data_IF_071147372668
#
_entry.id   IF_071147372668
#
_cell.length_a   1.000
_cell.length_b   1.000
_cell.length_c   1.000
_cell.angle_alpha   90.00
_cell.angle_beta   90.00
_cell.angle_gamma   90.00
#
_symmetry.space_group_name_H-M   'P 1'
#
loop_
_entity.id
_entity.type
_entity.pdbx_description
1 polymer ?
#
# COMPACT_ATOMS: atom_id res chain seq x y z
N UNK A 1 -22.70 -45.63 15.70
CA UNK A 1 -22.71 -45.36 14.37
C UNK A 1 -22.62 -43.74 12.96
N UNK A 2 -22.61 -42.52 14.25
CA UNK A 2 -22.79 -41.38 13.52
C UNK A 2 -21.60 -40.09 14.12
N UNK A 3 -20.40 -41.00 15.00
CA UNK A 3 -19.52 -40.22 15.62
C UNK A 3 -18.52 -40.34 15.07
N UNK A 4 -18.18 -41.54 14.01
CA UNK A 4 -16.64 -41.85 13.56
C UNK A 4 -16.56 -40.86 12.07
N UNK A 5 -17.46 -40.98 11.22
CA UNK A 5 -17.30 -39.86 10.48
C UNK A 5 -16.01 -38.56 10.17
N UNK A 6 -16.27 -38.05 11.23
CA UNK A 6 -15.82 -36.69 11.30
C UNK A 6 -14.26 -36.69 12.05
N UNK A 7 -13.36 -38.20 12.57
CA UNK A 7 -12.29 -37.83 12.93
C UNK A 7 -11.15 -38.61 11.69
N UNK A 8 -11.83 -38.89 10.74
CA UNK A 8 -10.75 -39.71 8.95
C UNK A 8 -10.76 -38.11 8.31
N UNK A 9 -10.98 -37.51 8.13
CA UNK A 9 -11.03 -35.98 7.08
C UNK A 9 -9.50 -35.57 7.91
N UNK A 10 -8.85 -35.46 8.60
CA UNK A 10 -7.46 -34.64 9.18
C UNK A 10 -6.20 -35.74 8.98
N UNK A 11 -6.48 -36.81 8.39
CA UNK A 11 -5.35 -37.12 8.27
C UNK A 11 -5.09 -38.32 6.36
N UNK A 12 -4.85 -37.70 5.45
CA UNK A 12 -4.40 -37.60 4.48
C UNK A 12 -3.43 -36.74 3.72
N UNK A 13 -1.94 -36.64 3.88
CA UNK A 13 -1.02 -36.14 2.94
C UNK A 13 0.24 -35.76 3.96
N UNK A 14 0.84 -36.81 4.14
CA UNK A 14 1.90 -36.57 4.72
C UNK A 14 2.76 -36.11 3.79
N UNK A 15 4.14 -35.78 4.20
CA UNK A 15 5.59 -34.92 3.99
C UNK A 15 5.65 -33.67 3.20
N UNK A 16 6.26 -32.56 4.36
CA UNK A 16 7.07 -31.89 3.80
C UNK A 16 7.96 -31.88 5.84
N UNK A 17 9.37 -31.90 4.85
CA UNK A 17 10.49 -32.07 6.00
C UNK A 17 10.85 -30.65 6.12
N UNK A 18 11.50 -30.61 7.08
CA UNK A 18 11.55 -29.50 7.77
C UNK A 18 12.33 -28.51 7.30
N UNK A 19 12.43 -27.00 7.45
CA UNK A 19 13.35 -25.89 7.38
C UNK A 19 12.84 -25.15 8.85
N UNK A 20 14.21 -25.09 9.63
CA UNK A 20 13.53 -24.03 10.69
C UNK A 20 13.47 -22.66 11.03
N UNK A 21 12.33 -22.22 11.23
CA UNK A 21 11.75 -20.55 11.28
C UNK A 21 13.00 -19.99 11.89
N UNK A 22 13.91 -20.65 12.40
CA UNK A 22 14.95 -19.77 13.13
C UNK A 22 16.12 -19.08 12.73
N UNK A 23 16.40 -19.36 11.35
CA UNK A 23 17.63 -18.86 10.91
C UNK A 23 17.22 -17.05 9.87
N UNK A 24 15.99 -16.95 10.18
CA UNK A 24 15.78 -15.10 9.68
C UNK A 24 16.42 -14.12 10.91
N UNK A 25 16.61 -14.77 12.05
CA UNK A 25 17.04 -13.90 13.37
C UNK A 25 18.75 -13.73 13.77
N UNK A 26 19.40 -14.55 13.11
CA UNK A 26 20.75 -14.40 13.50
C UNK A 26 21.56 -13.92 12.48
N UNK A 27 21.25 -13.56 11.04
CA UNK A 27 21.75 -12.80 10.09
C UNK A 27 22.02 -11.64 10.21
N UNK A 28 20.96 -10.93 11.14
CA UNK A 28 21.07 -9.32 11.43
C UNK A 28 21.82 -9.20 12.78
N UNK A 29 22.99 -9.94 12.74
CA UNK A 29 23.37 -9.62 14.20
C UNK A 29 25.25 -9.50 14.00
N UNK A 30 25.17 -9.16 12.87
CA UNK A 30 27.30 -9.69 12.86
C UNK A 30 28.12 -8.08 12.12
N UNK A 31 27.00 -7.29 11.52
CA UNK A 31 27.73 -6.20 11.33
C UNK A 31 27.45 -4.57 12.03
N UNK A 32 27.16 -4.70 13.04
CA UNK A 32 27.57 -3.92 13.93
C UNK A 32 29.03 -3.07 14.53
N UNK A 33 29.70 -2.82 12.93
CA UNK A 33 30.75 -2.00 13.44
C UNK A 33 30.87 -0.19 13.06
N UNK A 34 30.24 0.29 13.58
CA UNK A 34 30.59 2.40 13.33
C UNK A 34 30.07 2.65 12.70
N UNK A 35 28.87 3.52 13.20
CA UNK A 35 28.17 4.63 12.50
C UNK A 35 27.01 5.21 13.16
N UNK A 36 26.82 6.55 14.30
CA UNK A 36 26.47 7.13 14.53
C UNK A 36 25.03 7.85 13.57
N UNK A 37 23.96 7.06 13.67
CA UNK A 37 22.54 7.60 13.40
C UNK A 37 21.91 6.67 14.50
N UNK A 38 20.80 8.34 15.25
CA UNK A 38 19.77 7.82 15.89
C UNK A 38 18.59 8.22 15.14
N UNK A 39 18.60 6.75 14.59
CA UNK A 39 17.12 6.45 14.02
C UNK A 39 16.00 6.60 15.06
N UNK A 40 15.19 7.78 15.12
CA UNK A 40 14.41 8.27 15.77
C UNK A 40 13.08 7.32 15.24
N UNK A 41 12.73 5.82 16.12
CA UNK A 41 11.69 5.24 15.74
C UNK A 41 10.61 5.94 16.43
N UNK A 42 9.49 6.07 15.57
CA UNK A 42 7.96 7.03 15.94
C UNK A 42 7.58 6.05 17.26
N UNK A 43 7.97 6.51 18.41
CA UNK A 43 7.31 6.27 19.42
C UNK A 43 5.42 5.41 19.75
N UNK A 44 5.38 5.73 18.55
CA UNK A 44 3.60 4.89 18.21
C UNK A 44 3.57 3.79 17.94
N UNK A 45 4.67 2.69 17.35
CA UNK A 45 4.41 1.36 17.14
C UNK A 45 4.86 0.67 18.04
N UNK A 46 5.49 1.16 19.56
CA UNK A 46 6.13 0.20 20.64
C UNK A 46 4.73 -0.42 21.14
N UNK A 47 3.36 0.21 21.39
CA UNK A 47 2.36 0.00 22.11
C UNK A 47 1.66 -1.64 21.55
N UNK A 48 1.53 -1.86 20.39
CA UNK A 48 0.85 -3.02 19.85
C UNK A 48 1.81 -3.72 19.37
N UNK A 49 3.30 -3.07 19.21
CA UNK A 49 4.55 -4.11 19.01
C UNK A 49 5.02 -5.08 20.67
N UNK A 50 4.46 -4.20 21.74
CA UNK A 50 4.89 -4.96 23.28
C UNK A 50 3.29 -5.79 23.39
N UNK A 51 2.37 -5.68 23.17
CA UNK A 51 0.87 -6.66 22.95
C UNK A 51 1.11 -7.91 21.92
N UNK A 52 1.75 -7.70 21.04
CA UNK A 52 1.97 -8.57 20.06
C UNK A 52 3.35 -9.36 20.66
N UNK A 53 4.02 -8.97 21.02
CA UNK A 53 4.93 -9.79 21.94
C UNK A 53 4.41 -10.64 23.14
N UNK A 54 3.38 -10.07 23.54
CA UNK A 54 3.02 -10.80 24.80
C UNK A 54 2.09 -11.84 24.28
N UNK A 55 1.49 -11.76 22.87
CA UNK A 55 0.57 -12.48 22.63
C UNK A 55 1.32 -14.11 22.10
N UNK A 56 2.49 -13.42 21.53
CA UNK A 56 3.57 -14.66 20.93
C UNK A 56 4.49 -15.54 22.16
N UNK A 57 4.34 -14.87 23.45
CA UNK A 57 5.07 -15.41 24.68
C UNK A 57 3.38 -15.93 25.43
N UNK A 58 2.02 -16.01 24.74
CA UNK A 58 1.15 -16.85 24.96
C UNK A 58 1.11 -18.25 24.09
N UNK A 59 1.46 -17.59 23.09
CA UNK A 59 1.25 -18.85 21.63
C UNK A 59 2.37 -19.36 21.28
N UNK A 60 3.90 -18.80 21.77
CA UNK A 60 5.19 -19.65 21.41
C UNK A 60 5.58 -20.27 22.52
N UNK A 61 5.40 -21.48 22.60
CA UNK A 61 5.76 -22.08 24.23
C UNK A 61 7.06 -21.82 24.86
N UNK A 62 7.67 -20.55 24.49
CA UNK A 62 9.19 -20.95 24.89
C UNK A 62 8.92 -20.35 26.55
N UNK A 63 9.30 -21.39 27.38
CA UNK A 63 9.44 -21.56 28.92
C UNK A 63 10.25 -20.36 29.41
N UNK A 64 10.26 -19.03 29.07
CA UNK A 64 10.93 -18.51 30.19
C UNK A 64 10.68 -17.71 31.47
N UNK A 65 11.31 -18.83 32.40
CA UNK A 65 11.09 -18.53 33.84
C UNK A 65 10.05 -18.35 34.86
N UNK A 66 10.38 -19.62 35.50
CA UNK A 66 9.39 -19.91 36.88
C UNK A 66 7.63 -19.23 36.94
N UNK A 67 7.38 -19.74 36.86
CA UNK A 67 5.90 -20.04 37.10
C UNK A 67 4.47 -19.83 36.52
N UNK A 68 4.29 -20.22 35.24
CA UNK A 68 3.39 -20.15 34.26
C UNK A 68 3.37 -21.16 33.08
N UNK A 69 2.41 -22.04 33.38
CA UNK A 69 1.62 -23.44 32.90
C UNK A 69 1.87 -23.42 31.18
N UNK A 70 2.36 -24.70 31.11
CA UNK A 70 2.38 -25.48 30.02
C UNK A 70 1.64 -24.45 28.72
N UNK A 71 1.78 -24.50 27.24
CA UNK A 71 1.79 -23.32 26.17
C UNK A 71 -0.20 -24.85 25.65
N UNK A 72 -0.98 -24.37 25.14
CA UNK A 72 -2.22 -25.06 24.16
C UNK A 72 -1.42 -26.31 24.15
N UNK A 73 -0.63 -26.33 23.20
CA UNK A 73 0.02 -27.20 22.40
C UNK A 73 0.67 -28.49 23.19
N UNK A 74 1.39 -27.91 24.19
CA UNK A 74 2.04 -28.77 25.10
C UNK A 74 1.28 -29.38 26.24
N UNK A 75 -0.25 -28.74 26.17
CA UNK A 75 -1.09 -29.08 27.17
C UNK A 75 -1.96 -30.38 26.77
N UNK A 76 -2.49 -30.19 25.33
CA UNK A 76 -2.68 -31.20 24.51
C UNK A 76 -2.17 -32.37 24.44
N UNK A 77 -0.68 -32.18 24.13
CA UNK A 77 0.49 -33.04 23.93
C UNK A 77 -0.09 -34.53 25.03
N UNK A 78 0.55 -33.31 25.95
CA UNK A 78 0.81 -34.39 27.51
C UNK A 78 -0.56 -34.98 28.15
N UNK A 79 -1.89 -34.37 27.45
CA UNK A 79 -3.17 -34.90 27.47
C UNK A 79 -3.20 -36.10 26.53
N UNK A 80 -2.59 -36.26 25.07
CA UNK A 80 -2.58 -37.26 23.97
C UNK A 80 -1.78 -38.44 24.78
N UNK A 81 -0.51 -37.89 25.22
CA UNK A 81 0.69 -38.79 26.16
C UNK A 81 -0.21 -40.06 27.31
N UNK A 82 -0.64 -38.93 28.26
CA UNK A 82 -1.26 -39.51 29.22
C UNK A 82 -2.78 -40.41 28.62
N UNK A 83 -3.08 -40.36 27.67
CA UNK A 83 -4.03 -40.97 27.24
C UNK A 83 -3.76 -42.41 26.38
N UNK A 84 -2.37 -41.76 25.56
CA UNK A 84 -1.77 -43.26 25.00
C UNK A 84 -1.14 -44.37 25.95
N UNK A 85 -0.86 -43.69 27.46
CA UNK A 85 0.09 -44.67 28.07
C UNK A 85 -1.22 -45.29 29.08
N UNK A 86 -2.60 -44.48 28.84
CA UNK A 86 -3.64 -45.15 29.86
C UNK A 86 -3.80 -46.72 28.83
N UNK A 87 -3.98 -46.32 27.76
CA UNK A 87 -4.68 -46.65 26.44
C UNK A 87 -3.40 -48.55 26.42
N UNK A 88 -2.09 -48.38 26.73
CA UNK A 88 -1.37 -49.13 26.50
C UNK A 88 -1.51 -49.98 28.06
N UNK A 89 -1.83 -49.43 29.13
CA UNK A 89 -1.80 -50.01 30.74
C UNK A 89 -3.06 -50.73 30.08
N UNK A 90 -4.04 -50.46 29.68
CA UNK A 90 -5.15 -51.38 29.54
C UNK A 90 -4.75 -52.57 28.31
N UNK A 91 -4.25 -52.51 27.14
CA UNK A 91 -3.91 -53.55 26.58
C UNK A 91 -3.13 -54.30 27.19
N UNK A 92 -3.12 -54.10 27.78
CA UNK A 92 -1.29 -55.10 29.11
C UNK A 92 -2.20 -55.72 29.73
N UNK A 93 -3.21 -55.44 30.16
CA UNK A 93 -4.25 -56.52 31.23
C UNK A 93 -3.93 -55.78 32.95
N UNK A 94 -3.61 -54.59 32.83
CA UNK A 94 -2.91 -54.52 34.10
C UNK A 94 -4.24 -53.36 34.48
N UNK A 95 -5.54 -52.74 33.91
CA UNK A 95 -5.90 -51.77 34.43
C UNK A 95 -7.35 -51.85 35.33
N UNK A 96 -6.90 -51.03 36.07
CA UNK A 96 -7.82 -50.89 37.84
C UNK A 96 -8.60 -50.00 37.08
N UNK A 97 -10.09 -49.64 37.88
CA UNK A 97 -11.18 -48.94 37.89
C UNK A 97 -10.48 -47.55 38.53
N UNK A 98 -10.02 -47.55 39.18
CA UNK A 98 -8.80 -46.14 39.78
C UNK A 98 -8.34 -45.67 38.72
N UNK A 99 -7.45 -46.26 37.94
CA UNK A 99 -6.93 -45.41 36.61
C UNK A 99 -7.44 -44.95 35.98
N UNK A 100 -8.82 -45.66 36.08
CA UNK A 100 -10.18 -44.41 34.88
C UNK A 100 -10.46 -43.17 35.76
N UNK A 101 -10.70 -43.40 36.83
CA UNK A 101 -11.08 -42.14 37.84
C UNK A 101 -10.01 -41.04 37.57
N UNK A 102 -8.88 -41.50 37.77
CA UNK A 102 -7.81 -40.42 38.03
C UNK A 102 -7.45 -39.83 36.61
N UNK A 103 -7.84 -40.36 35.62
CA UNK A 103 -8.15 -40.03 34.50
C UNK A 103 -8.45 -39.01 33.71
N UNK A 104 -9.78 -39.11 34.38
CA UNK A 104 -11.11 -38.34 33.96
C UNK A 104 -10.96 -37.39 34.57
N UNK A 105 -10.35 -36.86 36.27
CA UNK A 105 -9.89 -36.35 36.70
C UNK A 105 -8.54 -35.13 35.82
N UNK A 106 -7.75 -35.81 35.50
CA UNK A 106 -6.49 -35.27 34.84
C UNK A 106 -7.38 -34.27 33.04
N UNK A 107 -8.54 -35.51 32.74
CA UNK A 107 -8.91 -34.66 31.61
C UNK A 107 -9.63 -33.36 32.09
N UNK A 108 -10.94 -33.14 32.80
CA UNK A 108 -11.19 -32.32 33.49
C UNK A 108 -10.11 -30.98 34.06
N UNK A 109 -9.24 -31.38 34.86
CA UNK A 109 -8.11 -30.56 34.93
C UNK A 109 -7.42 -29.52 33.75
N UNK A 110 -6.81 -30.52 32.67
CA UNK A 110 -6.38 -30.13 31.45
C UNK A 110 -7.36 -28.82 31.01
N UNK A 111 -8.75 -29.84 30.80
CA UNK A 111 -9.41 -29.43 30.17
C UNK A 111 -10.16 -27.87 30.30
N UNK A 112 -10.23 -27.90 32.02
CA UNK A 112 -9.88 -25.63 32.71
C UNK A 112 -9.03 -25.29 32.39
N UNK A 113 -7.68 -25.55 32.28
CA UNK A 113 -6.46 -25.36 32.10
C UNK A 113 -6.53 -24.42 30.48
N UNK A 114 -7.19 -25.14 29.73
CA UNK A 114 -7.08 -24.88 27.91
C UNK A 114 -8.21 -23.85 28.24
N UNK A 115 -9.17 -24.15 28.48
CA UNK A 115 -10.56 -22.72 28.59
C UNK A 115 -10.46 -21.65 28.98
N UNK A 116 -9.64 -21.31 30.34
CA UNK A 116 -8.58 -20.22 31.23
C UNK A 116 -7.65 -19.55 29.84
N UNK A 117 -6.90 -20.49 29.68
CA UNK A 117 -5.72 -19.79 28.25
C UNK A 117 -6.42 -19.44 27.16
N UNK A 118 -7.54 -20.12 26.44
CA UNK A 118 -8.20 -19.35 25.37
C UNK A 118 -9.39 -18.17 25.65
N UNK A 119 -9.09 -17.98 26.95
CA UNK A 119 -9.77 -16.45 27.35
C UNK A 119 -8.83 -15.53 27.76
N UNK A 120 -7.61 -15.69 28.05
CA UNK A 120 -6.62 -15.03 28.10
C UNK A 120 -5.94 -14.85 26.46
N UNK A 121 -6.20 -15.96 25.63
CA UNK A 121 -5.44 -15.19 24.14
C UNK A 121 -6.70 -14.28 23.44
N UNK A 122 -7.77 -14.86 23.74
CA UNK A 122 -9.02 -13.86 23.20
C UNK A 122 -8.91 -12.19 23.62
N UNK A 123 -8.95 -12.31 25.11
CA UNK A 123 -8.84 -10.84 25.95
C UNK A 123 -7.01 -10.30 25.38
N UNK A 124 -6.17 -10.69 25.38
CA UNK A 124 -4.78 -10.41 24.61
C UNK A 124 -5.12 -10.04 23.03
N UNK A 125 -5.87 -10.79 22.34
CA UNK A 125 -6.31 -10.20 20.83
C UNK A 125 -7.37 -8.98 21.23
N UNK A 126 -8.23 -9.32 21.47
CA UNK A 126 -8.92 -7.94 21.74
C UNK A 126 -8.31 -6.60 22.20
N UNK A 127 -7.45 -6.63 23.12
CA UNK A 127 -6.42 -5.41 23.13
C UNK A 127 -5.16 -5.36 22.27
N UNK A 128 -4.92 -6.41 21.49
CA UNK A 128 -3.99 -5.92 20.29
C UNK A 128 -4.61 -5.27 19.31
N UNK A 129 -5.81 -5.76 19.01
CA UNK A 129 -6.99 -4.86 17.84
C UNK A 129 -7.04 -3.78 18.46
N UNK A 130 -7.57 -3.24 19.90
CA UNK A 130 -7.49 -1.94 20.53
C UNK A 130 -6.15 -1.08 19.88
N UNK A 131 -5.09 -1.61 20.50
CA UNK A 131 -3.87 -0.57 20.36
C UNK A 131 -3.98 -0.75 19.30
N UNK A 132 -3.92 -1.56 17.92
CA UNK A 132 -3.88 -1.10 16.24
C UNK A 132 -5.02 -0.17 16.00
N UNK A 133 -5.98 0.03 16.23
CA UNK A 133 -6.77 1.32 16.08
C UNK A 133 -6.22 2.69 16.85
N UNK A 134 -6.04 2.39 17.47
CA UNK A 134 -4.93 3.64 18.40
C UNK A 134 -4.26 4.57 17.64
N UNK A 135 -2.87 3.20 17.26
CA UNK A 135 -2.25 4.04 16.50
C UNK A 135 -2.39 4.56 14.65
N UNK A 136 -3.40 3.57 14.38
CA UNK A 136 -4.21 3.98 12.68
C UNK A 136 -4.69 5.15 12.94
N UNK A 137 -5.02 5.87 14.35
CA UNK A 137 -5.86 6.83 14.18
C UNK A 137 -4.17 8.10 14.42
N UNK A 138 -3.47 8.34 14.62
CA UNK A 138 -2.28 8.81 15.04
C UNK A 138 -1.19 8.89 14.14
N UNK A 139 -1.35 8.09 13.34
CA UNK A 139 -0.33 7.93 11.92
C UNK A 139 -1.22 9.00 10.75
N UNK A 140 -2.36 9.59 11.01
CA UNK A 140 -2.58 10.74 9.98
C UNK A 140 -2.06 11.88 10.10
N UNK A 141 -1.58 12.57 9.35
CA UNK A 141 -1.24 14.06 9.21
C UNK A 141 -2.49 14.91 9.18
N UNK A 142 -2.27 16.36 10.61
CA UNK A 142 -3.32 16.64 11.26
C UNK A 142 -4.58 17.44 10.09
N UNK A 143 -3.99 17.57 9.07
CA UNK A 143 -4.72 18.01 7.99
C UNK A 143 -6.23 16.97 7.48
N UNK A 144 -6.16 16.05 7.60
CA UNK A 144 -6.75 15.01 7.08
C UNK A 144 -7.72 14.45 8.15
N UNK A 145 -7.98 15.37 9.38
CA UNK A 145 -9.09 15.29 10.05
C UNK A 145 -10.84 14.84 10.25
N UNK A 146 -10.93 15.04 8.95
CA UNK A 146 -12.24 14.74 8.23
C UNK A 146 -12.76 13.42 7.60
N UNK A 147 -11.46 12.05 7.42
CA UNK A 147 -11.82 11.52 6.56
C UNK A 147 -11.43 9.75 7.29
N UNK A 148 -11.03 10.58 8.07
CA UNK A 148 -9.97 8.92 8.90
C UNK A 148 -11.21 8.84 10.28
N UNK A 149 -12.44 9.86 10.35
CA UNK A 149 -13.66 8.81 11.50
C UNK A 149 -14.06 8.22 10.70
N UNK A 150 -14.60 8.03 9.02
CA UNK A 150 -15.52 7.02 8.11
C UNK A 150 -14.81 5.69 8.27
N UNK A 151 -13.46 5.32 8.46
CA UNK A 151 -12.87 3.96 8.09
C UNK A 151 -13.46 3.54 9.48
N UNK A 152 -13.37 3.87 10.81
CA UNK A 152 -13.17 3.51 12.05
C UNK A 152 -14.57 2.06 12.55
N UNK A 153 -15.88 2.28 11.36
CA UNK A 153 -16.80 0.83 12.25
C UNK A 153 -17.38 0.65 10.49
N UNK A 154 -17.09 -0.20 10.34
CA UNK A 154 -18.25 -1.21 9.73
C UNK A 154 -19.02 -2.11 10.37
N UNK A 155 -19.76 -1.07 11.26
CA UNK A 155 -20.79 -1.04 12.14
C UNK A 155 -22.08 -1.86 11.11
N UNK A 156 -22.20 -1.30 9.92
CA UNK A 156 -23.33 -2.05 8.96
C UNK A 156 -23.08 -3.13 7.91
N UNK A 157 -23.66 -3.73 8.12
CA UNK A 157 -23.45 -5.56 7.66
C UNK A 157 -23.41 -4.97 6.09
N UNK A 158 -22.12 -5.53 4.73
CA UNK A 158 -22.05 -4.93 3.95
C UNK A 158 -22.80 -5.50 3.13
N UNK A 159 -23.37 -4.24 2.09
CA UNK A 159 -24.38 -4.55 1.28
C UNK A 159 -24.49 -5.59 0.77
N UNK A 160 -25.56 -7.17 0.50
CA UNK A 160 -25.83 -7.90 -0.02
C UNK A 160 -25.89 -7.62 -1.89
N UNK A 161 -24.77 -7.13 -2.04
CA UNK A 161 -24.92 -7.11 -3.70
C UNK A 161 -24.85 -8.15 -4.62
N UNK A 162 -25.68 -8.38 -5.88
CA UNK A 162 -26.00 -9.41 -6.52
C UNK A 162 -24.45 -9.45 -6.66
N UNK A 163 -23.34 -11.10 -6.59
CA UNK A 163 -22.19 -11.49 -7.05
C UNK A 163 -21.43 -10.53 -8.17
N UNK A 164 -21.22 -9.46 -7.73
CA UNK A 164 -20.05 -8.92 -8.62
C UNK A 164 -18.83 -9.98 -9.09
N UNK A 165 -18.57 -9.99 -10.14
CA UNK A 165 -17.74 -10.68 -10.75
C UNK A 165 -18.16 -12.33 -10.79
N UNK A 166 -19.08 -12.40 -11.42
CA UNK A 166 -19.91 -13.94 -11.58
C UNK A 166 -19.12 -14.54 -12.94
N UNK A 167 -18.94 -13.52 -14.29
CA UNK A 167 -18.62 -13.83 -14.70
C UNK A 167 -16.89 -14.28 -15.44
N UNK A 168 -17.10 -15.63 -15.97
CA UNK A 168 -15.28 -15.56 -16.39
C UNK A 168 -14.33 -14.48 -16.32
N UNK A 169 -15.09 -13.61 -16.97
CA UNK A 169 -14.06 -12.63 -18.12
C UNK A 169 -13.75 -11.81 -17.02
N UNK A 170 -14.49 -11.13 -16.03
CA UNK A 170 -14.43 -10.65 -14.83
C UNK A 170 -13.77 -11.08 -13.54
N UNK A 171 -13.58 -12.04 -13.47
CA UNK A 171 -13.25 -13.13 -12.44
C UNK A 171 -11.29 -13.40 -13.21
N UNK A 172 -10.96 -13.45 -14.31
CA UNK A 172 -9.84 -13.22 -14.57
C UNK A 172 -9.52 -11.74 -14.78
N UNK A 173 -10.06 -10.77 -15.32
CA UNK A 173 -9.57 -9.38 -14.97
C UNK A 173 -9.44 -8.94 -13.49
N UNK A 174 -9.87 -9.38 -12.71
CA UNK A 174 -9.98 -9.26 -11.08
C UNK A 174 -7.89 -9.93 -10.70
N UNK A 175 -8.55 -11.10 -10.86
CA UNK A 175 -6.78 -11.75 -10.84
C UNK A 175 -5.77 -11.23 -11.60
N UNK A 176 -5.73 -10.74 -13.29
CA UNK A 176 -4.93 -10.09 -13.33
C UNK A 176 -3.99 -8.51 -13.12
N UNK A 177 -5.31 -8.05 -12.25
CA UNK A 177 -5.21 -6.79 -11.69
C UNK A 177 -4.84 -7.10 -10.32
N UNK A 178 -4.94 -8.12 -9.66
CA UNK A 178 -3.93 -8.50 -8.30
C UNK A 178 -2.64 -8.87 -8.58
N UNK A 179 -2.68 -10.22 -9.79
CA UNK A 179 -1.25 -10.11 -10.16
C UNK A 179 -0.31 -8.86 -10.51
N UNK A 180 -0.73 -7.84 -11.10
CA UNK A 180 0.12 -6.36 -11.45
C UNK A 180 -0.09 -5.80 -10.32
N UNK A 181 -0.96 -5.55 -9.38
CA UNK A 181 -0.50 -4.89 -8.43
C UNK A 181 0.61 -5.85 -7.37
N UNK A 182 0.40 -6.73 -7.50
CA UNK A 182 1.85 -7.84 -6.61
C UNK A 182 3.08 -7.12 -7.32
N UNK A 183 3.13 -7.45 -8.83
CA UNK A 183 4.52 -6.89 -9.25
C UNK A 183 4.37 -5.55 -9.15
N UNK A 184 3.88 -4.93 -9.01
CA UNK A 184 3.58 -3.43 -9.23
C UNK A 184 4.58 -2.72 -7.72
N UNK A 185 4.15 -3.94 -6.46
CA UNK A 185 4.92 -3.57 -5.25
C UNK A 185 5.56 -4.02 -5.49
N UNK A 186 6.35 -4.89 -5.84
CA UNK A 186 7.74 -5.69 -5.71
C UNK A 186 7.36 -6.76 -5.49
N UNK A 187 6.42 -7.26 -4.93
CA UNK A 187 5.79 -8.83 -4.37
C UNK A 187 6.07 -10.08 -5.41
N UNK A 188 7.04 -10.80 -6.11
CA UNK A 188 7.05 -11.09 -7.27
C UNK A 188 7.21 -12.86 -6.50
N UNK A 189 7.58 -13.07 -5.52
CA UNK A 189 7.18 -14.43 -5.28
C UNK A 189 5.63 -14.97 -4.92
N UNK A 190 4.91 -13.80 -4.43
CA UNK A 190 3.39 -13.86 -4.20
C UNK A 190 2.72 -13.75 -5.41
N UNK A 191 3.26 -12.75 -6.14
CA UNK A 191 2.86 -12.90 -7.91
C UNK A 191 3.16 -14.38 -8.27
N UNK A 192 4.39 -14.85 -8.48
CA UNK A 192 4.00 -16.08 -9.22
C UNK A 192 3.52 -17.12 -8.64
N UNK A 193 3.50 -17.15 -7.17
CA UNK A 193 2.68 -18.31 -6.86
C UNK A 193 1.27 -18.36 -7.10
N UNK A 194 0.70 -16.73 -7.04
CA UNK A 194 -0.69 -16.62 -7.46
C UNK A 194 -1.09 -17.17 -8.73
N UNK A 195 0.12 -16.43 -9.95
CA UNK A 195 -0.04 -16.98 -11.28
C UNK A 195 -0.28 -18.45 -10.96
N UNK A 196 0.68 -19.31 -10.60
CA UNK A 196 0.73 -20.91 -10.88
C UNK A 196 -0.90 -21.41 -10.44
N UNK A 197 -1.33 -20.59 -9.26
CA UNK A 197 -2.69 -21.27 -9.08
C UNK A 197 -4.20 -20.80 -9.35
N UNK A 198 -3.62 -19.63 -10.45
CA UNK A 198 -4.97 -18.94 -10.91
C UNK A 198 -5.08 -19.37 -12.04
N UNK A 199 -3.95 -19.96 -13.09
CA UNK A 199 -3.70 -20.05 -14.44
C UNK A 199 -4.45 -18.90 -15.22
N UNK A 200 -4.29 -17.73 -14.76
CA UNK A 200 -3.89 -16.30 -15.29
C UNK A 200 -3.17 -15.88 -15.84
N UNK A 201 -2.62 -15.74 -17.51
CA UNK A 201 -1.43 -15.19 -18.33
C UNK A 201 -1.42 -13.59 -17.93
N UNK A 202 -0.58 -13.03 -17.65
CA UNK A 202 -0.02 -11.56 -17.92
C UNK A 202 1.05 -11.75 -18.76
N UNK A 203 0.54 -10.49 -19.36
CA UNK A 203 1.34 -10.50 -20.54
C UNK A 203 2.92 -10.22 -20.30
N UNK A 204 3.80 -11.55 -21.08
CA UNK A 204 5.47 -10.94 -20.62
C UNK A 204 6.11 -9.63 -20.52
N UNK A 205 5.56 -8.59 -21.38
CA UNK A 205 6.21 -7.62 -21.47
C UNK A 205 6.00 -6.78 -20.23
N UNK A 206 5.12 -6.86 -19.74
CA UNK A 206 4.35 -6.15 -18.68
C UNK A 206 5.28 -6.27 -17.42
N UNK A 207 5.37 -8.02 -17.37
CA UNK A 207 6.30 -8.93 -16.18
C UNK A 207 7.84 -7.82 -16.33
N UNK A 208 8.38 -8.06 -17.37
CA UNK A 208 9.69 -7.52 -17.47
C UNK A 208 9.53 -6.24 -17.15
N UNK A 209 9.03 -5.43 -17.90
CA UNK A 209 9.15 -3.58 -17.55
C UNK A 209 8.89 -3.59 -15.60
N UNK A 210 7.81 -4.10 -15.08
CA UNK A 210 8.05 -4.24 -13.78
C UNK A 210 9.10 -4.57 -12.37
N UNK A 211 9.56 -5.91 -13.16
CA UNK A 211 10.66 -6.42 -13.05
C UNK A 211 12.28 -5.01 -13.00
N UNK A 212 12.37 -4.90 -14.18
CA UNK A 212 13.07 -2.95 -14.40
C UNK A 212 12.69 -2.17 -13.08
N UNK A 213 11.51 -1.94 -13.29
CA UNK A 213 11.03 -0.99 -12.05
C UNK A 213 11.25 -1.08 -10.70
N UNK A 214 11.61 -2.23 -10.78
CA UNK A 214 11.38 -2.90 -8.85
C UNK A 214 13.14 -2.82 -8.55
N UNK A 215 14.11 -3.49 -9.59
CA UNK A 215 15.55 -2.90 -9.70
C UNK A 215 15.86 -1.88 -9.55
N UNK A 216 14.89 -0.86 -10.16
CA UNK A 216 15.72 0.38 -9.96
C UNK A 216 15.00 1.10 -8.59
N UNK A 217 14.13 0.86 -8.11
CA UNK A 217 13.30 1.20 -6.87
C UNK A 217 14.22 0.49 -5.83
N UNK A 218 14.97 -0.87 -6.09
CA UNK A 218 15.62 -1.18 -5.12
C UNK A 218 17.24 -0.54 -5.04
N UNK A 219 18.09 -0.38 -6.19
CA UNK A 219 18.58 0.91 -6.42
C UNK A 219 18.68 1.98 -5.71
N UNK A 220 17.72 2.63 -6.06
CA UNK A 220 17.45 4.22 -5.52
C UNK A 220 17.35 3.88 -4.17
N UNK A 221 16.34 3.05 -3.43
CA UNK A 221 16.74 2.88 -1.76
C UNK A 221 18.24 2.28 -1.22
N UNK A 222 18.71 2.01 -2.00
CA UNK A 222 20.43 1.57 -1.35
C UNK A 222 21.61 3.11 -2.18
N UNK A 223 20.45 4.09 -2.36
CA UNK A 223 21.31 5.21 -2.54
C UNK A 223 22.25 5.46 -4.19
N UNK A 224 21.77 3.95 -4.99
CA UNK A 224 22.37 3.93 -6.10
C UNK A 224 21.30 4.65 -7.37
N UNK A 225 22.00 5.73 -7.99
CA UNK A 225 21.15 6.01 -9.09
C UNK A 225 21.25 5.92 -10.47
N UNK A 226 22.50 5.54 -10.24
CA UNK A 226 22.95 4.99 -12.22
C UNK A 226 21.62 4.17 -12.81
N UNK A 227 21.52 3.15 -13.19
CA UNK A 227 20.20 2.73 -13.37
C UNK A 227 18.62 3.65 -13.54
N UNK A 228 18.60 4.43 -12.83
CA UNK A 228 18.00 5.48 -12.69
C UNK A 228 18.21 6.68 -14.04
N UNK A 229 19.19 6.88 -14.25
CA UNK A 229 19.67 7.74 -14.98
C UNK A 229 19.75 7.25 -16.21
N UNK A 230 20.11 5.87 -16.15
CA UNK A 230 20.36 5.03 -17.00
C UNK A 230 19.42 4.73 -17.99
N UNK A 231 17.62 4.56 -17.89
CA UNK A 231 16.74 4.72 -18.01
C UNK A 231 16.30 6.19 -18.30
N UNK A 232 16.43 7.25 -17.21
CA UNK A 232 15.69 8.07 -18.14
C UNK A 232 16.99 8.84 -18.80
N UNK A 233 17.67 8.02 -19.49
CA UNK A 233 18.60 8.34 -20.37
C UNK A 233 17.99 8.05 -22.54
N UNK A 234 17.42 6.78 -21.85
CA UNK A 234 16.81 6.11 -23.03
C UNK A 234 16.17 6.96 -23.55
N UNK A 235 15.93 6.83 -25.52
CA UNK A 235 15.49 7.39 -26.18
C UNK A 235 13.67 7.71 -26.13
N UNK A 236 13.03 6.79 -25.76
CA UNK A 236 11.65 6.75 -25.60
C UNK A 236 11.10 7.58 -24.02
N UNK A 237 11.65 6.97 -22.90
CA UNK A 237 11.67 8.06 -21.38
C UNK A 237 11.86 9.45 -21.75
N UNK A 238 12.68 9.52 -22.49
CA UNK A 238 13.62 11.00 -22.45
C UNK A 238 12.58 12.09 -23.07
N UNK A 239 11.70 11.33 -24.29
CA UNK A 239 10.90 11.69 -25.08
C UNK A 239 9.32 12.02 -24.51
N UNK A 240 9.07 10.98 -23.74
CA UNK A 240 7.85 11.44 -22.81
C UNK A 240 8.09 12.43 -21.73
N UNK A 241 9.08 12.28 -21.37
CA UNK A 241 9.44 13.02 -19.76
C UNK A 241 9.40 14.64 -20.22
N UNK A 242 10.22 14.75 -21.75
CA UNK A 242 9.68 16.26 -22.21
C UNK A 242 8.45 16.67 -22.44
N UNK A 243 7.69 15.94 -23.08
CA UNK A 243 6.29 16.36 -23.21
C UNK A 243 5.11 16.27 -22.17
N UNK A 244 5.90 15.74 -21.05
CA UNK A 244 5.64 15.75 -19.67
C UNK A 244 5.78 16.83 -19.06
N UNK A 245 6.62 17.80 -19.72
CA UNK A 245 7.74 18.39 -18.60
C UNK A 245 8.10 18.33 -17.29
N UNK A 246 7.89 16.62 -17.28
CA UNK A 246 8.39 16.33 -15.90
C UNK A 246 9.72 16.46 -15.36
N UNK A 247 10.00 17.28 -13.85
CA UNK A 247 11.20 17.56 -13.51
C UNK A 247 12.05 16.43 -12.96
N UNK A 248 11.70 14.81 -13.19
CA UNK A 248 12.59 13.84 -13.06
C UNK A 248 13.86 13.74 -13.53
N UNK A 249 14.21 13.91 -14.22
CA UNK A 249 15.93 13.83 -15.03
C UNK A 249 16.31 14.91 -13.91
N UNK A 250 15.98 16.14 -13.71
CA UNK A 250 16.86 17.26 -12.87
C UNK A 250 16.96 16.73 -11.36
N UNK A 251 15.91 15.94 -10.86
CA UNK A 251 16.07 15.54 -9.30
C UNK A 251 16.56 14.30 -9.35
N UNK A 252 17.09 13.31 -10.58
CA UNK A 252 17.74 12.36 -10.17
C UNK A 252 19.52 13.25 -10.31
N UNK A 253 19.37 13.57 -11.59
CA UNK A 253 20.81 14.75 -11.20
C UNK A 253 21.27 15.32 -9.95
N UNK A 254 20.27 15.76 -9.21
CA UNK A 254 20.35 16.97 -7.90
C UNK A 254 20.61 15.47 -6.70
N UNK A 255 20.11 14.42 -6.82
CA UNK A 255 20.15 13.59 -6.13
C UNK A 255 21.28 12.93 -6.04
N UNK A 256 21.64 12.84 -7.41
CA UNK A 256 23.54 11.69 -7.49
C UNK A 256 24.61 13.25 -7.23
N UNK A 257 24.36 14.23 -7.32
CA UNK A 257 25.47 15.42 -7.20
C UNK A 257 25.38 15.46 -5.65
N UNK A 258 24.40 15.51 -4.86
CA UNK A 258 24.37 15.48 -3.20
C UNK A 258 24.35 13.95 -2.65
N UNK A 259 24.28 13.21 -3.16
CA UNK A 259 24.71 11.63 -2.88
C UNK A 259 26.31 11.88 -2.80
N UNK A 260 27.27 12.19 -3.72
CA UNK A 260 28.46 12.61 -3.85
C UNK A 260 28.89 13.57 -3.41
N UNK A 261 28.39 14.56 -2.88
CA UNK A 261 28.77 15.63 -1.64
C UNK A 261 28.24 15.37 0.35
N UNK A 262 27.54 14.60 0.37
CA UNK A 262 27.42 14.11 1.47
C UNK A 262 27.78 12.77 1.67
N UNK A 263 28.93 12.06 0.86
CA UNK A 263 29.55 10.87 1.15
C UNK A 263 30.32 10.62 2.33
N UNK A 264 30.88 9.72 3.11
CA UNK A 264 31.49 9.91 4.40
C UNK A 264 33.11 10.63 4.06
N UNK A 265 33.51 10.43 2.69
CA UNK A 265 34.18 11.08 2.06
C UNK A 265 34.56 11.76 0.75
N UNK A 266 34.07 13.10 1.12
CA UNK A 266 33.35 14.41 -0.15
C UNK A 266 34.33 14.06 -1.22
N UNK A 267 34.48 13.85 -2.23
CA UNK A 267 35.12 14.56 -3.37
C UNK A 267 34.27 15.62 -4.21
N UNK A 268 34.44 16.77 -3.35
CA UNK A 268 33.84 17.63 -4.22
C UNK A 268 34.43 18.28 -5.52
N UNK A 269 35.30 17.97 -5.46
CA UNK A 269 35.75 18.02 -7.33
C UNK A 269 34.86 17.31 -8.16
N UNK A 270 34.99 15.97 -8.23
CA UNK A 270 34.14 15.02 -8.79
C UNK A 270 32.69 15.52 -9.06
N UNK A 271 32.09 15.74 -7.70
CA UNK A 271 30.80 16.29 -7.60
C UNK A 271 30.58 17.56 -8.02
N UNK A 272 31.43 18.63 -7.74
CA UNK A 272 31.24 20.10 -9.42
C UNK A 272 31.42 19.81 -10.83
N UNK A 273 32.58 18.43 -10.84
CA UNK A 273 32.89 18.55 -12.28
C UNK A 273 31.78 17.74 -12.73
N UNK A 274 30.84 16.87 -12.10
CA UNK A 274 29.61 16.45 -12.28
C UNK A 274 28.28 17.39 -12.53
N UNK A 275 28.08 18.11 -12.01
CA UNK A 275 27.44 19.33 -11.77
C UNK A 275 27.56 20.66 -13.08
N UNK A 276 28.73 20.79 -13.11
CA UNK A 276 29.40 21.16 -14.53
C UNK A 276 28.69 20.31 -15.67
N UNK A 277 29.14 19.35 -16.02
CA UNK A 277 28.67 18.23 -16.84
C UNK A 277 27.23 18.25 -17.07
N UNK A 278 26.21 18.08 -15.86
CA UNK A 278 24.59 17.49 -16.69
C UNK A 278 23.33 19.17 -15.71
N UNK A 279 24.40 19.93 -15.19
CA UNK A 279 23.45 21.08 -14.74
C UNK A 279 23.15 21.88 -15.80
N UNK A 280 23.78 22.43 -16.83
CA UNK A 280 23.79 22.86 -17.87
C UNK A 280 22.33 23.22 -18.47
N UNK A 281 21.51 22.08 -19.52
CA UNK A 281 20.21 21.73 -19.91
C UNK A 281 18.81 22.33 -19.25
N UNK A 282 19.56 22.16 -17.47
CA UNK A 282 18.23 22.65 -16.45
C UNK A 282 18.27 24.10 -16.27
N UNK A 283 19.27 24.62 -16.12
CA UNK A 283 19.37 26.19 -15.90
C UNK A 283 18.15 26.92 -16.24
N UNK A 284 17.92 26.75 -17.44
CA UNK A 284 16.66 27.88 -17.95
C UNK A 284 15.16 27.31 -17.20
N UNK A 285 15.10 26.23 -16.65
CA UNK A 285 13.66 26.16 -15.57
C UNK A 285 13.95 26.40 -14.44
N UNK A 286 15.34 25.64 -13.83
CA UNK A 286 15.75 25.49 -12.27
C UNK A 286 17.24 25.91 -11.67
N UNK A 287 17.51 27.52 -12.27
CA UNK A 287 18.49 28.49 -12.06
C UNK A 287 18.53 28.52 -10.29
N UNK A 288 17.33 28.99 -9.97
CA UNK A 288 17.44 29.66 -8.56
C UNK A 288 17.69 28.00 -7.90
N UNK A 289 17.38 26.81 -7.98
CA UNK A 289 17.69 25.81 -7.46
C UNK A 289 18.79 25.09 -7.70
N UNK A 290 20.08 25.78 -8.93
CA UNK A 290 20.90 24.87 -8.99
C UNK A 290 22.31 26.39 -8.58
N UNK A 291 21.75 27.44 -8.64
CA UNK A 291 22.70 28.13 -7.47
C UNK A 291 22.36 27.78 -5.90
N UNK A 292 21.36 27.34 -5.55
CA UNK A 292 21.15 26.83 -4.23
C UNK A 292 22.16 25.11 -3.93
N UNK A 293 22.03 24.78 -5.14
CA UNK A 293 23.41 23.31 -5.05
C UNK A 293 24.62 23.74 -5.35
N UNK A 294 25.02 24.55 -5.93
CA UNK A 294 26.41 25.08 -6.54
C UNK A 294 26.92 25.84 -4.59
N UNK A 295 26.04 26.48 -4.19
CA UNK A 295 26.26 27.26 -2.95
C UNK A 295 26.24 26.41 -1.58
N UNK A 296 25.63 25.39 -1.79
CA UNK A 296 25.70 24.39 -0.44
C UNK A 296 27.39 23.26 -0.44
N UNK A 297 28.09 23.31 -0.91
CA UNK A 297 29.12 22.86 -0.93
C UNK A 297 29.96 23.89 -0.32
N UNK A 298 30.37 25.16 -0.31
CA UNK A 298 30.45 26.14 0.47
C UNK A 298 30.00 25.34 2.37
N UNK A 299 29.65 24.66 2.50
CA UNK A 299 29.09 24.91 3.69
C UNK A 299 29.46 23.30 4.54
N UNK A 300 30.55 22.86 3.67
CA UNK A 300 31.13 21.78 4.05
C UNK A 300 32.24 22.26 5.20
N UNK A 301 32.72 21.00 5.88
CA UNK A 301 32.16 19.63 6.38
C UNK A 301 30.42 19.48 7.07
N UNK A 302 30.37 17.91 7.12
CA UNK A 302 28.87 17.68 7.12
C UNK A 302 27.94 18.22 8.28
N UNK A 303 28.85 18.87 9.60
CA UNK A 303 28.76 18.93 10.80
C UNK A 303 28.09 20.82 10.63
N UNK A 304 29.05 21.50 9.89
CA UNK A 304 28.27 23.04 9.41
C UNK A 304 27.24 23.12 8.50
N UNK A 305 26.83 21.96 7.97
CA UNK A 305 25.79 21.67 6.14
C UNK A 305 24.63 21.15 7.35
N UNK A 306 24.62 20.90 7.93
CA UNK A 306 23.49 20.71 8.99
C UNK A 306 22.83 21.91 9.89
N UNK A 307 23.72 22.69 10.00
CA UNK A 307 23.47 23.76 10.52
C UNK A 307 23.16 24.85 9.75
N UNK A 308 22.94 25.00 8.40
CA UNK A 308 23.30 25.62 7.35
C UNK A 308 21.71 25.54 7.07
N UNK A 309 21.41 26.87 6.10
CA UNK A 309 20.72 27.38 5.15
C UNK A 309 20.07 26.19 3.82
N UNK A 310 20.96 25.38 4.32
CA UNK A 310 21.03 24.05 3.11
C UNK A 310 20.55 22.74 3.75
N UNK A 311 20.53 22.44 5.02
CA UNK A 311 19.53 21.65 5.94
C UNK A 311 18.57 21.24 5.11
N UNK A 312 18.06 21.16 4.45
CA UNK A 312 16.84 21.07 3.57
C UNK A 312 17.40 19.35 2.24
N UNK A 313 18.75 19.81 1.78
CA UNK A 313 19.09 18.94 1.04
C UNK A 313 19.37 17.54 1.78
N UNK A 314 19.92 17.76 3.33
CA UNK A 314 19.79 16.25 3.54
C UNK A 314 19.80 15.34 4.39
N UNK A 315 18.30 15.82 4.18
CA UNK A 315 17.08 15.12 4.68
C UNK A 315 16.44 13.63 3.98
N UNK A 316 16.28 13.04 4.29
CA UNK A 316 15.90 11.32 3.73
C UNK A 316 14.48 11.34 3.10
N UNK A 317 13.70 13.04 3.24
CA UNK A 317 12.14 13.05 2.34
C UNK A 317 12.63 13.28 0.67
N UNK A 318 14.09 13.79 0.76
CA UNK A 318 14.16 13.55 -1.09
C UNK A 318 14.24 12.46 -1.79
N UNK A 319 14.51 11.27 -1.23
CA UNK A 319 15.20 10.01 -1.29
C UNK A 319 13.65 9.42 -1.71
N UNK A 320 13.03 9.78 -0.61
CA UNK A 320 11.28 9.17 -0.57
C UNK A 320 10.29 9.88 -1.44
N UNK A 321 10.45 11.47 -1.87
CA UNK A 321 9.95 11.84 -2.60
C UNK A 321 10.62 11.58 -4.43
N UNK A 322 11.73 11.55 -4.40
CA UNK A 322 12.38 10.93 -5.83
C UNK A 322 12.01 9.55 -6.07
N UNK A 323 12.01 8.39 -5.08
CA UNK A 323 11.31 7.18 -5.30
C UNK A 323 9.94 7.22 -5.58
N UNK A 324 9.25 8.08 -5.42
CA UNK A 324 7.68 8.07 -5.11
C UNK A 324 7.64 9.01 -7.02
N UNK A 325 8.24 9.56 -7.18
CA UNK A 325 8.41 10.48 -8.84
C UNK A 325 8.37 9.15 -9.79
N UNK A 326 9.58 9.06 -9.12
CA UNK A 326 10.04 8.18 -10.55
C UNK A 326 9.15 6.81 -10.65
N UNK A 327 8.65 6.06 -9.61
CA UNK A 327 7.53 5.20 -9.81
C UNK A 327 6.37 5.64 -10.80
N UNK A 328 5.61 6.74 -10.85
CA UNK A 328 5.12 7.74 -11.18
C UNK A 328 4.98 7.87 -12.03
N UNK A 329 6.44 8.21 -12.72
CA UNK A 329 6.86 8.56 -14.26
C UNK A 329 7.15 7.04 -14.77
N UNK A 330 7.99 6.24 -14.69
CA UNK A 330 7.72 4.98 -15.34
C UNK A 330 6.57 4.01 -15.34
N UNK A 331 5.77 4.16 -14.81
CA UNK A 331 4.43 3.91 -14.81
C UNK A 331 3.70 4.64 -16.29
N UNK A 332 3.71 6.03 -15.81
CA UNK A 332 3.20 6.81 -17.26
C UNK A 332 4.30 6.17 -18.22
N UNK A 333 5.01 6.03 -18.35
CA UNK A 333 6.02 6.04 -19.65
C UNK A 333 5.80 4.57 -20.64
N UNK A 334 4.90 3.31 -19.36
CA UNK A 334 4.68 2.21 -20.23
C UNK A 334 3.13 2.09 -20.33
N UNK A 335 2.52 3.39 -19.78
CA UNK A 335 0.94 3.74 -20.42
C UNK A 335 0.37 3.12 -19.50
N UNK A 336 0.32 2.83 -17.83
CA UNK A 336 0.25 2.52 -16.51
C UNK A 336 -0.63 3.65 -15.78
N UNK A 337 -1.50 2.95 -15.20
CA UNK A 337 -1.95 4.39 -14.45
C UNK A 337 -1.31 4.87 -13.21
N UNK A 338 -1.34 6.11 -13.17
CA UNK A 338 -0.64 6.83 -12.02
C UNK A 338 -0.48 6.35 -10.46
N UNK A 339 -1.63 5.69 -10.13
CA UNK A 339 -2.24 4.88 -9.35
C UNK A 339 -2.36 3.28 -9.23
N UNK A 340 -1.81 2.85 -8.09
CA UNK A 340 -2.50 1.05 -8.09
C UNK A 340 -3.85 0.85 -8.31
N UNK A 341 -4.78 0.89 -9.02
CA UNK A 341 -6.04 -0.14 -9.12
C UNK A 341 -6.73 -0.21 -7.76
N UNK A 342 -6.28 -1.47 -6.98
CA UNK A 342 -6.94 -2.08 -6.15
C UNK A 342 -6.38 -1.17 -4.77
N UNK A 343 -5.14 -0.31 -4.88
CA UNK A 343 -4.82 0.84 -3.74
C UNK A 343 -6.00 1.80 -4.26
N UNK A 344 -5.75 2.50 -5.10
CA UNK A 344 -7.45 3.58 -5.68
C UNK A 344 -8.59 3.02 -4.63
N UNK A 345 -9.05 2.11 -5.61
CA UNK A 345 -10.52 1.54 -4.94
C UNK A 345 -10.79 0.81 -3.25
N UNK A 346 -9.63 0.60 -2.81
CA UNK A 346 -10.07 0.44 -1.31
C UNK A 346 -9.28 1.77 -0.78
N UNK A 347 -8.59 2.94 -1.15
CA UNK A 347 -8.95 3.60 -0.59
C UNK A 347 -9.96 4.90 -0.52
N UNK A 348 -10.60 4.65 -1.35
CA UNK A 348 -12.00 5.51 -2.02
C UNK A 348 -12.81 4.58 -0.94
N UNK A 349 -13.16 3.34 -2.22
CA UNK A 349 -14.05 2.44 -1.17
C UNK A 349 -14.20 2.87 0.44
N UNK A 350 -13.09 1.85 0.94
CA UNK A 350 -13.00 2.18 2.16
C UNK A 350 -12.98 3.59 3.06
N UNK A 351 -12.27 4.48 2.61
CA UNK A 351 -12.62 5.91 2.92
C UNK A 351 -14.34 6.22 3.11
N UNK A 352 -15.12 5.42 2.85
CA UNK A 352 -16.54 6.40 3.38
C UNK A 352 -17.76 6.29 1.99
N UNK A 353 -16.86 6.25 0.81
CA UNK A 353 -17.49 6.65 -0.33
C UNK A 353 -18.73 5.40 -0.52
N UNK A 354 -18.32 3.88 -0.42
CA UNK A 354 -19.32 3.16 -0.33
C UNK A 354 -20.62 3.27 0.67
N UNK A 355 -20.29 3.47 2.04
CA UNK A 355 -21.49 3.93 2.95
C UNK A 355 -21.91 5.08 2.47
N UNK A 356 -21.61 5.92 1.62
CA UNK A 356 -22.00 7.36 1.30
C UNK A 356 -23.14 6.98 -0.04
N UNK A 357 -23.12 5.90 -0.63
CA UNK A 357 -23.18 5.00 -1.79
C UNK A 357 -24.69 4.82 -1.34
N UNK A 358 -24.58 3.48 -0.53
CA UNK A 358 -25.74 2.80 0.03
C UNK A 358 -26.53 3.59 0.71
N UNK A 359 -26.27 4.82 1.36
CA UNK A 359 -27.12 5.60 2.18
C UNK A 359 -28.25 6.25 0.82
N UNK A 360 -27.28 6.85 0.16
CA UNK A 360 -28.37 7.74 -0.94
C UNK A 360 -29.32 6.52 -1.72
N UNK A 361 -28.71 5.63 -2.46
CA UNK A 361 -29.30 4.08 -2.20
C UNK A 361 -30.90 3.62 -2.11
N UNK A 362 -31.02 3.73 -0.71
CA UNK A 362 -31.57 3.51 0.26
C UNK A 362 -32.75 4.70 0.47
N UNK A 363 -32.04 5.72 0.53
CA UNK A 363 -33.39 7.35 0.44
C UNK A 363 -33.78 7.13 -1.00
N UNK A 364 -33.02 6.67 -1.95
CA UNK A 364 -34.09 7.30 -3.45
C UNK A 364 -34.57 5.52 -3.77
N UNK A 365 -34.76 4.36 -3.45
CA UNK A 365 -35.52 3.23 -2.92
C UNK A 365 -36.43 3.61 -2.35
N UNK A 366 -36.73 4.55 -0.51
CA UNK A 366 -37.61 4.81 -0.48
C UNK A 366 -38.88 5.91 -0.96
N UNK A 367 -38.06 6.99 -1.81
CA UNK A 367 -38.26 7.97 -2.51
C UNK A 367 -39.20 7.76 -4.30
N UNK A 368 -39.40 6.06 -4.05
CA UNK A 368 -39.25 5.76 -5.46
C UNK A 368 -39.46 6.84 -7.03
N UNK A 369 -38.24 7.68 -6.62
CA UNK A 369 -37.71 8.08 -8.28
C UNK A 369 -37.13 7.28 -9.20
N UNK A 370 -37.12 7.01 -10.05
CA UNK A 370 -36.82 6.20 -10.98
C UNK A 370 -35.41 6.84 -11.67
N UNK A 371 -34.13 6.60 -10.62
CA UNK A 371 -32.72 6.68 -10.96
C UNK A 371 -32.85 5.15 -11.82
N UNK A 372 -32.85 5.84 -12.69
CA UNK A 372 -32.55 4.58 -14.06
C UNK A 372 -31.37 4.60 -14.84
N UNK A 373 -30.35 5.59 -14.50
CA UNK A 373 -28.91 5.96 -14.98
C UNK A 373 -27.84 4.48 -14.34
N UNK A 374 -27.75 3.71 -15.05
CA UNK A 374 -26.31 2.86 -13.77
C UNK A 374 -25.36 3.27 -13.76
N UNK A 375 -24.82 4.17 -14.38
CA UNK A 375 -23.71 4.94 -14.45
C UNK A 375 -23.06 6.10 -14.12
N UNK A 376 -24.40 7.06 -13.10
CA UNK A 376 -24.17 7.77 -12.48
C UNK A 376 -24.18 7.52 -11.12
N UNK A 377 -23.69 8.31 -9.87
CA UNK A 377 -23.73 8.38 -8.28
C UNK A 377 -25.12 9.29 -8.26
N UNK A 378 -25.63 8.33 -7.20
CA UNK A 378 -27.12 9.42 -7.16
C UNK A 378 -26.47 10.41 -5.74
N UNK A 379 -24.99 10.67 -5.62
CA UNK A 379 -24.73 11.76 -4.57
C UNK A 379 -23.07 11.79 -4.72
N UNK A 380 -22.54 13.41 -4.92
CA UNK A 380 -21.36 13.73 -5.23
C UNK A 380 -20.54 13.24 -3.93
N UNK A 381 -19.62 12.29 -4.16
CA UNK A 381 -18.67 11.77 -3.36
C UNK A 381 -16.92 12.94 -3.30
N UNK A 382 -16.67 13.32 -2.02
CA UNK A 382 -15.94 14.57 -2.36
C UNK A 382 -14.62 13.42 -2.33
N UNK A 383 -14.15 13.64 -3.52
CA UNK A 383 -12.38 12.89 -4.03
C UNK A 383 -11.27 14.16 -3.52
N UNK A 384 -10.41 13.28 -2.75
CA UNK A 384 -8.95 14.26 -2.94
C UNK A 384 -8.86 14.40 -3.80
N UNK A 385 -7.56 15.76 -4.13
CA UNK A 385 -7.09 16.37 -5.55
C UNK A 385 -6.38 15.36 -5.86
N UNK A 386 -5.89 14.46 -5.78
CA UNK A 386 -5.16 13.33 -6.19
C UNK A 386 -5.65 12.53 -6.78
N UNK A 387 -6.96 12.15 -6.50
CA UNK A 387 -7.67 11.15 -7.40
C UNK A 387 -8.63 11.92 -8.39
N UNK A 388 -8.23 13.12 -8.74
CA UNK A 388 -9.44 13.86 -10.20
C UNK A 388 -8.50 13.85 -10.81
N UNK A 389 -8.82 12.57 -11.97
CA UNK A 389 -7.53 12.66 -12.91
C UNK A 389 -8.13 13.35 -14.07
N UNK A 390 -9.43 13.82 -14.28
CA UNK A 390 -9.77 14.69 -15.30
C UNK A 390 -10.59 16.13 -14.20
N UNK A 391 -10.18 16.77 -15.33
CA UNK A 391 -11.33 18.50 -15.27
C UNK A 391 -12.29 17.58 -16.04
N UNK A 392 -13.70 18.80 -15.12
CA UNK A 392 -14.74 18.61 -15.35
C UNK A 392 -15.92 19.50 -15.48
N UNK A 393 -16.12 20.04 -16.68
CA UNK A 393 -16.36 21.36 -16.67
C UNK A 393 -18.34 21.31 -16.79
N UNK A 394 -19.07 21.73 -16.12
CA UNK A 394 -19.96 21.71 -16.31
C UNK A 394 -20.90 23.09 -16.87
N UNK A 395 -21.67 22.85 -18.25
CA UNK A 395 -21.96 24.70 -18.32
C UNK A 395 -23.40 25.22 -17.75
N UNK A 396 -22.57 26.38 -17.05
CA UNK A 396 -23.42 27.61 -16.62
C UNK A 396 -24.98 27.43 -16.80
N UNK A 397 -25.00 27.67 -18.26
CA UNK A 397 -26.10 28.01 -18.88
C UNK A 397 -27.47 27.15 -18.77
N UNK A 398 -26.39 25.26 -19.56
CA UNK A 398 -27.19 24.37 -19.87
C UNK A 398 -27.47 23.56 -18.43
N UNK A 399 -26.67 23.93 -17.64
CA UNK A 399 -26.43 22.59 -16.52
C UNK A 399 -25.80 21.44 -16.50
N UNK A 400 -25.58 21.10 -17.73
CA UNK A 400 -24.89 19.33 -18.12
C UNK A 400 -23.52 19.92 -17.86
N UNK A 401 -22.77 18.66 -17.90
CA UNK A 401 -21.31 18.32 -18.11
C UNK A 401 -21.08 18.34 -19.48
N UNK A 402 -20.02 19.13 -19.58
CA UNK A 402 -19.21 19.00 -20.76
C UNK A 402 -18.95 17.61 -21.87
N UNK A 403 -18.52 17.16 -22.97
CA UNK A 403 -18.32 15.51 -23.00
C UNK A 403 -17.30 16.20 -24.61
N UNK A 404 -16.63 14.88 -24.77
CA UNK A 404 -16.11 15.53 -26.09
C UNK A 404 -16.66 15.63 -27.25
N UNK A 405 -18.04 15.45 -27.57
CA UNK A 405 -18.71 15.57 -28.82
C UNK A 405 -19.34 17.22 -28.16
N UNK A 406 -19.76 17.55 -27.12
CA UNK A 406 -20.53 18.74 -26.79
C UNK A 406 -19.33 19.22 -25.55
N UNK A 407 -17.91 20.56 -26.46
CA UNK A 407 -16.91 20.42 -25.61
C UNK A 407 -17.30 22.14 -24.81
N UNK A 408 -16.35 22.47 -23.74
CA UNK A 408 -16.29 23.39 -23.45
C UNK A 408 -15.57 24.58 -24.30
N UNK A 409 -16.26 25.54 -24.62
CA UNK A 409 -16.17 26.96 -25.74
C UNK A 409 -15.88 28.07 -25.10
N UNK A 410 -14.60 28.69 -25.51
CA UNK A 410 -14.54 29.92 -24.55
C UNK A 410 -14.82 31.26 -25.63
N UNK A 411 -16.56 32.03 -24.60
CA UNK A 411 -16.27 33.12 -26.04
C UNK A 411 -15.23 34.47 -26.10
N UNK A 412 -15.63 35.39 -26.93
CA UNK A 412 -14.56 36.36 -27.32
C UNK A 412 -14.69 37.43 -26.06
N UNK A 413 -15.06 37.23 -24.50
CA UNK A 413 -15.56 37.85 -23.12
C UNK A 413 -15.28 36.98 -22.44
N UNK A 414 -14.43 35.77 -22.80
CA UNK A 414 -13.80 34.95 -22.00
C UNK A 414 -14.22 34.03 -21.12
N UNK A 415 -15.53 34.15 -21.06
CA UNK A 415 -16.57 32.81 -20.40
C UNK A 415 -16.71 32.04 -21.36
N UNK A 416 -16.58 30.81 -20.49
CA UNK A 416 -16.86 29.51 -21.32
C UNK A 416 -17.92 28.98 -21.58
N UNK A 417 -18.59 28.12 -21.95
CA UNK A 417 -19.94 27.67 -22.33
C UNK A 417 -19.69 26.33 -23.21
N UNK A 418 -20.63 25.56 -23.03
CA UNK A 418 -20.46 24.14 -24.15
C UNK A 418 -20.79 24.85 -25.45
N UNK A 419 -20.48 23.98 -26.55
CA UNK A 419 -20.36 24.38 -27.84
C UNK A 419 -21.92 24.24 -28.08
N UNK A 420 -22.91 23.05 -27.90
CA UNK A 420 -24.15 23.46 -27.71
C UNK A 420 -24.57 24.74 -27.76
N UNK A 421 -24.74 24.76 -26.31
CA UNK A 421 -25.09 26.21 -25.57
C UNK A 421 -24.85 27.35 -26.80
N UNK A 422 -23.35 27.42 -26.97
CA UNK A 422 -23.25 28.65 -27.57
C UNK A 422 -23.55 28.51 -28.95
N UNK A 423 -24.23 27.34 -29.44
CA UNK A 423 -25.02 27.23 -31.08
C UNK A 423 -26.31 27.59 -30.89
N UNK A 424 -26.52 27.64 -29.63
CA UNK A 424 -28.09 27.30 -29.54
C UNK A 424 -28.21 29.71 -29.04
N UNK A 425 -27.51 29.60 -28.47
CA UNK A 425 -27.41 31.30 -28.31
C UNK A 425 -26.82 31.91 -29.97
N UNK A 426 -26.26 31.46 -30.67
CA UNK A 426 -26.24 32.18 -32.10
C UNK A 426 -27.32 32.28 -32.85
N UNK A 427 -28.13 31.06 -32.67
CA UNK A 427 -29.68 31.22 -33.47
C UNK A 427 -30.39 32.41 -33.02
N UNK A 428 -30.65 32.94 -31.76
CA UNK A 428 -31.37 33.71 -31.91
C UNK A 428 -31.18 35.90 -32.06
N UNK A 429 -30.65 35.75 -33.11
CA UNK A 429 -30.45 37.12 -33.32
C UNK A 429 -28.50 37.22 -33.41
N UNK A 430 -27.89 36.85 -32.61
CA UNK A 430 -26.38 37.16 -32.84
C UNK A 430 -25.48 36.78 -33.38
N UNK A 431 -24.96 37.23 -34.24
CA UNK A 431 -23.68 37.20 -34.92
C UNK A 431 -22.89 36.98 -34.07
N UNK A 432 -21.64 35.53 -34.39
CA UNK A 432 -20.86 35.01 -33.58
C UNK A 432 -19.50 35.09 -34.38
N UNK A 433 -18.80 36.22 -34.67
CA UNK A 433 -17.90 36.14 -35.61
C UNK A 433 -17.32 35.24 -35.35
N UNK A 434 -16.64 33.75 -36.16
CA UNK A 434 -16.29 32.43 -36.53
C UNK A 434 -14.80 32.42 -35.97
N UNK A 435 -14.00 34.03 -35.97
CA UNK A 435 -12.38 33.79 -36.01
C UNK A 435 -12.02 33.99 -34.32
N UNK A 436 -12.99 33.95 -33.90
CA UNK A 436 -12.78 34.81 -32.29
C UNK A 436 -12.72 33.24 -31.35
N UNK A 437 -13.08 32.14 -31.23
CA UNK A 437 -13.46 30.79 -30.45
C UNK A 437 -12.41 30.41 -30.53
N UNK A 438 -12.09 29.91 -29.09
CA UNK A 438 -10.84 28.84 -28.83
C UNK A 438 -11.67 28.14 -28.12
N UNK A 439 -10.89 26.90 -28.23
CA UNK A 439 -11.15 25.48 -27.01
C UNK A 439 -10.37 26.04 -26.00
N UNK A 440 -11.06 25.76 -24.87
CA UNK A 440 -11.06 25.70 -23.48
C UNK A 440 -10.18 24.14 -23.47
N UNK A 441 -8.78 24.18 -23.00
CA UNK A 441 -8.17 22.73 -22.75
C UNK A 441 -8.52 22.95 -21.44
#
# INVERSE_FOLDING_TARGET
>A
MQLIGLLAAGRAGGAFRGTRLGDVASTARSSAGHGLFHLDRPATMDAPLKELAKLDKLTAGTSSAKGKAPSIDQSLDALLESLRNAKERFSSGTGSQATLETLVKRVEEKKKEIDDRQKEVYNALAKFGKALDKVRCLRAPAKRMRVSRAVQKFTNPLPSYEPLFTSLEAKAALERTMAIHFMRTGQFGIAETFLSESNVEVPGLTRHELLILNQVMQSLRSGDVSLALEWASEIRPSEQLKLRGSPLRFHLHRFEYLRQLLAPQPDVASAIAYARANFPPFFAQHAVEVGRLMNCATYLPLDRFLNSPYADFASPSIQLDLEALFATEYCAAIGMGRQAPLRVISDIGGGGALARIEKGRKVMRERKSEWSQSDELPIEIPLPPENRYHSVFACPVSKEQSTEANPPMMMACGHVITKESLQKLSKQGGYVDGDGLLYAV
#
